data_IF_249114922909
#
_entry.id   IF_249114922909
#
_cell.length_a   1.000
_cell.length_b   1.000
_cell.length_c   1.000
_cell.angle_alpha   90.00
_cell.angle_beta   90.00
_cell.angle_gamma   90.00
#
_symmetry.space_group_name_H-M   'P 1'
#
loop_
_entity.id
_entity.type
_entity.pdbx_description
1 polymer ?
#
# COMPACT_ATOMS: atom_id res chain seq x y z
N UNK A 1 -31.03 -22.94 6.68
CA UNK A 1 -29.87 -23.11 7.14
C UNK A 1 -29.12 -21.46 6.02
N UNK A 2 -29.55 -20.36 6.37
CA UNK A 2 -29.01 -19.29 5.56
C UNK A 2 -27.73 -19.60 4.99
N UNK A 3 -27.00 -20.09 3.90
CA UNK A 3 -25.51 -19.79 3.92
C UNK A 3 -25.65 -17.90 3.92
N UNK A 4 -24.25 -17.29 4.71
CA UNK A 4 -24.06 -16.16 4.76
C UNK A 4 -23.16 -16.25 3.51
N UNK A 5 -23.45 -15.63 2.32
CA UNK A 5 -22.51 -15.47 1.17
C UNK A 5 -22.14 -14.27 1.71
N UNK A 6 -20.44 -14.36 1.62
CA UNK A 6 -19.58 -12.84 2.25
C UNK A 6 -19.62 -12.45 0.77
N UNK A 7 -20.45 -11.11 0.69
CA UNK A 7 -20.28 -10.36 -0.56
C UNK A 7 -19.11 -9.54 -0.29
N UNK A 8 -18.60 -8.80 0.97
CA UNK A 8 -17.95 -8.05 1.63
C UNK A 8 -16.97 -9.00 1.88
N UNK A 9 -15.83 -8.63 0.85
CA UNK A 9 -14.21 -8.98 1.31
C UNK A 9 -13.38 -9.10 2.35
N UNK A 10 -12.36 -9.55 2.76
CA UNK A 10 -11.87 -9.22 3.96
C UNK A 10 -10.54 -8.79 3.83
N UNK A 11 -10.32 -8.25 4.55
CA UNK A 11 -8.78 -7.68 4.37
C UNK A 11 -7.95 -8.75 5.31
N UNK A 12 -7.06 -9.99 4.90
CA UNK A 12 -6.30 -10.43 5.16
C UNK A 12 -4.78 -10.48 5.55
N UNK A 13 -4.27 -9.61 4.86
CA UNK A 13 -2.80 -8.66 5.13
C UNK A 13 -3.04 -7.02 4.91
N UNK A 14 -2.98 -6.35 5.84
CA UNK A 14 -2.96 -4.84 5.92
C UNK A 14 -1.28 -4.66 5.67
N UNK A 15 -1.33 -3.14 4.60
CA UNK A 15 -0.17 -2.96 4.57
C UNK A 15 0.18 -2.29 5.42
N UNK A 16 1.91 -1.99 6.26
CA UNK A 16 2.83 -1.72 7.24
C UNK A 16 3.30 -0.36 7.04
N UNK A 17 3.57 0.42 7.96
CA UNK A 17 4.00 2.18 7.79
C UNK A 17 5.48 1.80 7.88
N UNK A 18 6.05 2.28 6.82
CA UNK A 18 7.58 2.72 6.53
C UNK A 18 8.52 3.28 6.57
N UNK A 19 9.43 3.31 6.98
CA UNK A 19 10.65 5.14 6.65
C UNK A 19 11.50 4.14 5.68
N UNK A 20 11.45 4.79 4.57
CA UNK A 20 12.78 4.49 4.13
C UNK A 20 13.58 5.24 2.98
N UNK A 21 15.14 5.24 2.86
CA UNK A 21 16.13 6.37 2.46
C UNK A 21 15.30 7.01 0.83
N UNK A 22 15.78 7.87 0.95
CA UNK A 22 16.03 8.72 -0.34
C UNK A 22 16.13 7.84 -1.48
N UNK A 23 15.46 7.83 -2.82
CA UNK A 23 16.21 7.14 -4.00
C UNK A 23 15.92 5.45 -3.75
N UNK A 24 15.74 4.75 -2.63
CA UNK A 24 15.52 3.51 -2.66
C UNK A 24 13.70 3.18 -3.12
N UNK A 25 13.13 1.76 -2.88
CA UNK A 25 12.01 1.53 -2.89
C UNK A 25 11.32 1.23 -1.46
N UNK A 26 9.86 1.89 -1.83
CA UNK A 26 9.22 1.40 -0.54
C UNK A 26 8.42 -0.10 -1.14
N UNK A 27 7.80 -0.83 -0.92
CA UNK A 27 7.18 -2.18 -0.85
C UNK A 27 5.71 -2.30 0.00
N UNK A 28 4.72 -1.71 -0.29
CA UNK A 28 3.18 -2.50 0.31
C UNK A 28 2.82 -3.61 0.08
N UNK A 29 2.52 -4.77 0.34
CA UNK A 29 1.62 -5.66 0.47
C UNK A 29 0.29 -5.41 1.29
N UNK A 30 -0.71 -6.42 0.58
CA UNK A 30 -1.93 -6.09 0.95
C UNK A 30 -2.54 -7.23 0.21
N UNK A 31 -3.28 -7.93 1.33
CA UNK A 31 -3.93 -9.53 1.06
C UNK A 31 -5.36 -9.61 0.71
N UNK A 32 -6.54 -9.72 0.36
CA UNK A 32 -8.07 -10.20 0.77
C UNK A 32 -8.14 -11.70 0.19
N UNK A 33 -9.34 -12.01 0.88
CA UNK A 33 -10.04 -13.30 0.57
C UNK A 33 -11.63 -12.76 0.17
N UNK A 34 -12.29 -12.70 -0.19
CA UNK A 34 -13.63 -13.26 -0.65
C UNK A 34 -14.35 -14.34 -0.69
N UNK A 35 -15.65 -14.80 -1.30
CA UNK A 35 -16.25 -16.06 -1.08
C UNK A 35 -15.70 -16.20 -3.17
N UNK A 36 -15.89 -14.76 -3.82
CA UNK A 36 -15.72 -14.21 -4.84
C UNK A 36 -14.40 -14.08 -4.71
N UNK A 37 -13.91 -14.18 -5.97
CA UNK A 37 -12.02 -13.83 -6.33
C UNK A 37 -12.31 -11.88 -6.10
N UNK A 38 -11.98 -11.46 -4.85
CA UNK A 38 -11.70 -10.54 -5.30
C UNK A 38 -10.53 -9.60 -5.87
N UNK A 39 -10.70 -8.35 -6.02
CA UNK A 39 -9.46 -7.76 -6.75
C UNK A 39 -9.01 -6.76 -6.03
N UNK A 40 -7.95 -6.16 -6.05
CA UNK A 40 -7.50 -5.09 -5.37
C UNK A 40 -6.80 -4.14 -5.97
N UNK A 41 -7.31 -2.26 -5.75
CA UNK A 41 -6.86 -0.98 -6.38
C UNK A 41 -5.76 -0.44 -4.98
N UNK A 42 -5.13 0.17 -5.30
CA UNK A 42 -4.40 0.96 -4.49
C UNK A 42 -4.67 2.48 -4.00
N UNK A 43 -4.59 3.12 -3.44
CA UNK A 43 -4.59 4.45 -3.07
C UNK A 43 -3.18 4.68 -2.49
N UNK A 44 -2.81 6.00 -2.99
CA UNK A 44 -1.91 7.21 -2.17
C UNK A 44 -3.08 8.24 -2.30
N UNK A 45 -2.85 8.84 -1.11
CA UNK A 45 -3.63 10.22 -0.45
C UNK A 45 -4.70 10.27 -0.92
N UNK A 46 -6.19 8.65 -1.07
CA UNK A 46 -7.08 8.65 -1.39
C UNK A 46 -7.75 9.01 -2.83
N UNK A 47 -6.26 8.82 -3.95
CA UNK A 47 -6.62 8.74 -4.86
C UNK A 47 -5.92 7.93 -5.86
N UNK A 48 -6.51 6.82 -6.53
CA UNK A 48 -6.32 5.54 -7.09
C UNK A 48 -5.13 5.98 -8.11
N UNK A 49 -5.05 7.35 -9.19
CA UNK A 49 -4.75 7.46 -10.21
C UNK A 49 -3.73 8.11 -10.17
N UNK A 50 -3.16 8.56 -9.10
CA UNK A 50 -1.97 8.85 -8.89
C UNK A 50 -1.10 7.46 -8.61
N UNK A 51 -1.26 6.32 -8.23
CA UNK A 51 -1.16 5.26 -8.33
C UNK A 51 -0.69 4.68 -9.97
N UNK A 52 -2.04 4.93 -10.04
CA UNK A 52 -2.07 3.97 -11.42
C UNK A 52 -1.41 4.86 -13.14
N UNK A 53 -1.14 6.14 -12.88
CA UNK A 53 -0.81 7.08 -13.59
C UNK A 53 1.24 7.08 -13.90
N UNK A 54 1.82 6.85 -12.54
CA UNK A 54 3.11 6.90 -12.09
C UNK A 54 3.71 6.05 -12.32
N UNK A 55 4.83 6.34 -13.20
CA UNK A 55 5.62 5.92 -13.72
C UNK A 55 6.59 4.59 -12.84
N UNK A 56 6.39 5.36 -12.06
CA UNK A 56 7.51 4.64 -10.47
C UNK A 56 7.17 3.57 -9.79
N UNK A 57 5.78 4.08 -9.82
CA UNK A 57 4.75 2.07 -9.51
C UNK A 57 4.98 1.42 -10.35
N UNK A 58 4.89 -0.20 -9.63
CA UNK A 58 4.92 -1.12 -10.11
C UNK A 58 3.53 -2.12 -8.98
N UNK A 59 2.31 -2.51 -9.65
CA UNK A 59 1.87 -3.08 -9.03
C UNK A 59 1.90 -4.77 -9.33
N UNK A 60 2.24 -5.59 -8.32
CA UNK A 60 1.77 -7.15 -9.23
C UNK A 60 0.82 -7.63 -7.86
N UNK A 61 -0.18 -8.97 -8.62
CA UNK A 61 -0.82 -9.44 -8.39
C UNK A 61 -0.36 -11.23 -8.37
N UNK A 62 -0.81 -12.24 -7.32
CA UNK A 62 -0.30 -12.80 -7.05
C UNK A 62 -2.01 -13.61 -6.50
N UNK A 63 -2.96 -14.47 -6.92
CA UNK A 63 -3.78 -15.38 -6.84
C UNK A 63 -3.52 -16.36 -6.14
N UNK A 64 -3.55 -17.08 -4.58
CA UNK A 64 -3.07 -18.18 -4.01
C UNK A 64 -4.01 -18.88 -4.40
N UNK A 65 -5.50 -18.84 -4.47
CA UNK A 65 -6.78 -19.54 -4.75
C UNK A 65 -7.66 -19.12 -5.18
N UNK A 66 -8.66 -19.89 -5.74
CA UNK A 66 -10.01 -19.66 -6.55
C UNK A 66 -10.86 -18.08 -5.21
N UNK A 67 -10.06 -17.47 -4.20
CA UNK A 67 -10.81 -16.83 -2.98
C UNK A 67 -9.77 -15.47 -2.43
N UNK A 68 -8.13 -16.23 -2.67
CA UNK A 68 -7.54 -15.47 -1.86
C UNK A 68 -7.08 -14.93 -3.19
N UNK A 69 -6.29 -13.24 -3.12
CA UNK A 69 -5.37 -12.21 -3.85
C UNK A 69 -4.33 -11.79 -2.84
N UNK A 70 -2.87 -11.73 -3.22
CA UNK A 70 -1.92 -11.20 -2.64
C UNK A 70 -1.62 -10.05 -3.80
N UNK A 71 -1.48 -8.97 -3.45
CA UNK A 71 -1.34 -7.67 -4.03
C UNK A 71 -0.17 -6.83 -3.62
N UNK A 72 0.91 -6.70 -4.29
CA UNK A 72 2.35 -5.62 -3.81
C UNK A 72 2.72 -4.64 -5.07
N UNK A 73 2.48 -3.81 -4.30
CA UNK A 73 2.76 -2.32 -4.79
C UNK A 73 4.33 -2.01 -4.46
N UNK A 74 4.75 -1.81 -5.76
CA UNK A 74 6.29 -0.86 -5.43
C UNK A 74 6.37 0.54 -5.81
N UNK A 75 6.83 1.31 -4.90
CA UNK A 75 6.87 2.28 -5.49
C UNK A 75 8.43 3.02 -5.30
N UNK A 76 9.35 3.63 -6.59
CA UNK A 76 10.35 3.28 -6.95
C UNK A 76 11.18 4.61 -6.35
N UNK A 77 12.11 4.92 -6.23
CA UNK A 77 13.15 6.36 -6.29
C UNK A 77 12.30 6.95 -5.25
N UNK A 78 12.21 6.45 -3.95
CA UNK A 78 11.38 7.33 -3.03
C UNK A 78 11.44 9.07 -2.35
N UNK A 79 10.75 9.51 -2.95
CA UNK A 79 10.96 10.86 -2.77
C UNK A 79 10.09 11.53 -2.16
N UNK A 80 10.46 12.81 -1.55
CA UNK A 80 9.29 13.57 -0.37
C UNK A 80 7.81 13.95 -0.81
N UNK A 81 7.41 13.82 -1.90
CA UNK A 81 6.41 13.91 -2.32
C UNK A 81 5.82 12.33 -2.37
N UNK A 82 6.16 11.24 -2.02
CA UNK A 82 5.65 10.12 -1.84
C UNK A 82 5.27 10.16 -0.10
N UNK A 83 6.00 11.01 0.52
CA UNK A 83 5.43 11.30 1.88
C UNK A 83 4.08 11.44 2.25
N UNK A 84 3.30 10.04 1.94
CA UNK A 84 1.58 10.13 2.24
C UNK A 84 1.07 8.90 2.51
N UNK A 85 0.10 8.84 2.88
CA UNK A 85 -1.06 7.83 3.11
C UNK A 85 -1.40 6.62 2.34
N UNK A 86 -0.90 5.28 2.40
CA UNK A 86 -1.42 4.27 1.32
C UNK A 86 -2.15 3.41 1.65
N UNK A 87 -3.32 2.79 1.33
CA UNK A 87 -3.85 1.34 1.91
C UNK A 87 -4.53 1.18 0.63
N UNK A 88 -4.86 -0.31 0.26
CA UNK A 88 -5.64 -0.71 -0.54
C UNK A 88 -7.41 -0.86 -0.35
N UNK A 89 -8.03 -1.14 -1.27
CA UNK A 89 -9.24 -1.20 -1.53
C UNK A 89 -9.55 -2.74 -2.20
N UNK A 90 -10.03 -3.42 -1.01
CA UNK A 90 -10.37 -5.18 -1.78
C UNK A 90 -11.71 -5.14 -1.89
N UNK A 91 -12.15 -5.06 -3.28
CA UNK A 91 -13.48 -5.10 -4.20
C UNK A 91 -14.02 -6.48 -4.59
N UNK A 92 -15.26 -6.73 -4.34
CA UNK A 92 -16.36 -7.65 -4.98
C UNK A 92 -17.45 -7.84 -4.89
N UNK A 93 -17.96 -8.02 -6.05
CA UNK A 93 -19.60 -7.82 -6.71
C UNK A 93 -19.74 -6.74 -6.30
N UNK A 94 -19.06 -5.31 -6.34
CA UNK A 94 -19.72 -4.34 -5.75
C UNK A 94 -19.59 -3.83 -4.41
N UNK A 95 -18.98 -4.73 -3.64
CA UNK A 95 -19.05 -4.74 -1.70
C UNK A 95 -17.01 -4.03 -1.72
N UNK A 96 -17.06 -2.87 -1.37
CA UNK A 96 -15.33 -2.48 -1.11
C UNK A 96 -15.45 -2.58 0.78
N UNK A 97 -13.85 -3.29 1.06
CA UNK A 97 -13.57 -3.22 2.21
C UNK A 97 -11.99 -2.36 1.82
N UNK A 98 -12.03 -1.17 2.52
CA UNK A 98 -10.09 -0.82 2.83
C UNK A 98 -9.65 -1.47 3.85
N UNK A 99 -8.29 -1.78 3.32
CA UNK A 99 -7.28 -1.81 4.46
C UNK A 99 -7.07 -0.51 5.48
N UNK A 100 -6.02 -0.98 6.59
CA UNK A 100 -5.94 -0.02 7.64
C UNK A 100 -4.71 1.10 6.96
N UNK A 101 -5.14 2.29 7.18
CA UNK A 101 -3.90 3.06 6.14
C UNK A 101 -2.46 2.98 7.18
N UNK A 102 -1.94 3.38 6.17
CA UNK A 102 -0.10 3.26 6.54
C UNK A 102 0.34 4.54 5.94
N UNK A 103 1.56 5.28 6.61
CA UNK A 103 2.00 6.26 6.33
C UNK A 103 3.51 5.89 5.67
N UNK A 104 4.07 6.65 4.83
CA UNK A 104 5.70 6.34 4.03
C UNK A 104 5.94 7.45 4.63
N UNK A 105 7.05 7.37 5.76
CA UNK A 105 8.36 8.45 5.68
C UNK A 105 9.99 8.72 4.55
N UNK A 106 10.68 9.60 4.52
CA UNK A 106 11.68 9.70 3.50
C UNK A 106 12.53 9.50 4.82
N UNK A 107 13.56 8.48 5.35
CA UNK A 107 14.98 8.97 6.24
C UNK A 107 15.70 9.90 5.55
N UNK A 108 15.75 11.25 5.76
CA UNK A 108 16.59 12.21 4.72
C UNK A 108 17.45 12.30 5.94
N UNK A 109 18.94 11.70 5.05
CA UNK A 109 20.34 11.81 5.62
C UNK A 109 20.62 13.27 5.95
N UNK A 110 20.18 14.23 5.22
CA UNK A 110 19.98 15.50 5.69
C UNK A 110 19.86 16.04 7.04
N UNK A 111 19.17 16.07 7.39
CA UNK A 111 18.42 16.37 8.76
C UNK A 111 19.56 15.53 9.78
N UNK A 112 20.28 14.33 9.63
CA UNK A 112 21.06 13.69 10.35
C UNK A 112 22.23 14.36 10.40
N UNK A 113 22.66 14.73 8.87
CA UNK A 113 23.66 15.69 9.08
C UNK A 113 23.85 17.08 9.68
N UNK A 114 22.69 17.87 9.42
CA UNK A 114 22.38 19.00 10.09
C UNK A 114 22.57 18.91 11.67
N UNK A 115 21.89 17.85 12.55
CA UNK A 115 21.80 17.57 14.00
C UNK A 115 23.34 17.14 14.22
N UNK A 116 23.74 16.84 13.32
CA UNK A 116 25.81 16.59 13.46
C UNK A 116 26.24 17.76 13.44
N UNK A 117 25.69 18.73 12.45
CA UNK A 117 26.78 19.91 12.05
C UNK A 117 26.20 20.86 13.77
N UNK A 118 25.13 21.04 14.40
CA UNK A 118 24.57 21.62 15.29
C UNK A 118 25.02 21.11 16.63
N UNK A 119 25.43 19.95 16.94
CA UNK A 119 26.10 19.35 17.73
C UNK A 119 27.38 19.64 18.17
N UNK A 120 28.60 20.79 17.40
CA UNK A 120 29.57 20.13 17.24
C UNK A 120 30.21 22.18 17.26
N UNK A 121 28.72 22.47 17.12
CA UNK A 121 28.69 24.14 17.35
C UNK A 121 28.30 24.53 19.12
#
# INVERSE_FOLDING_TARGET
MLFVVFLVPEIVEDPKNQTVHADLHAIFNCAARGHLMPSITWMKNDDALVVHSNLRTKVAKIFLDDKQIHSKLVVKGIKREDNRKYYCFAINSGEEEPSKPVFLSTKDLSETRVLYFLSWH
#
